data_IF_974901295630
#
_entry.id   IF_974901295630
#
_cell.length_a   1.000
_cell.length_b   1.000
_cell.length_c   1.000
_cell.angle_alpha   90.00
_cell.angle_beta   90.00
_cell.angle_gamma   90.00
#
_symmetry.space_group_name_H-M   'P 1'
#
loop_
_entity.id
_entity.type
_entity.pdbx_description
1 polymer ?
#
# COMPACT_ATOMS: atom_id res chain seq x y z
N UNK A 1 43.54 0.26 69.18
CA UNK A 1 43.86 1.41 70.75
C UNK A 1 44.22 2.62 70.07
N UNK A 2 43.74 3.97 71.11
CA UNK A 2 43.04 4.65 71.83
C UNK A 2 41.73 5.14 70.80
N UNK A 3 40.75 5.32 71.08
CA UNK A 3 39.14 5.55 72.13
C UNK A 3 39.53 7.50 72.50
N UNK A 4 38.48 7.88 72.51
CA UNK A 4 38.92 9.63 72.88
C UNK A 4 37.76 10.58 72.52
N UNK A 5 36.37 10.29 72.88
CA UNK A 5 35.49 10.99 73.49
C UNK A 5 35.85 12.81 73.84
N UNK A 6 35.10 13.58 73.72
CA UNK A 6 34.36 14.40 74.43
C UNK A 6 33.58 15.85 73.57
N UNK A 7 32.62 15.95 74.00
CA UNK A 7 31.52 16.62 74.20
C UNK A 7 31.24 18.11 75.11
N UNK A 8 30.59 19.07 74.71
CA UNK A 8 30.17 19.87 75.23
C UNK A 8 30.83 21.47 74.85
N UNK A 9 30.48 22.36 74.90
CA UNK A 9 29.15 23.34 75.18
C UNK A 9 28.63 24.83 74.17
N UNK A 10 27.80 24.93 73.92
CA UNK A 10 27.31 26.25 74.46
C UNK A 10 27.48 27.31 74.25
N UNK A 11 26.55 28.38 73.49
CA UNK A 11 26.66 29.64 73.37
C UNK A 11 26.61 30.52 72.07
N UNK A 12 25.97 31.23 71.31
CA UNK A 12 24.73 32.37 71.86
C UNK A 12 24.55 33.30 70.94
N UNK A 13 23.26 33.42 70.28
CA UNK A 13 22.53 34.78 70.14
C UNK A 13 23.89 35.86 68.79
N UNK A 14 22.68 35.66 67.81
CA UNK A 14 22.24 36.82 67.12
C UNK A 14 22.97 38.14 67.00
N UNK A 15 23.19 38.48 65.69
CA UNK A 15 23.02 40.03 65.03
C UNK A 15 23.04 40.09 63.95
N UNK A 16 22.51 39.93 62.53
CA UNK A 16 22.07 41.28 61.70
C UNK A 16 22.81 41.12 60.44
N UNK A 17 23.01 40.36 59.53
CA UNK A 17 23.63 41.03 58.21
C UNK A 17 22.60 41.46 57.16
N UNK A 18 22.26 42.50 56.57
CA UNK A 18 21.34 42.80 55.85
C UNK A 18 21.12 42.93 54.48
N UNK A 19 19.81 41.85 54.06
CA UNK A 19 19.61 42.00 52.67
C UNK A 19 20.11 43.03 51.70
N UNK A 20 21.19 42.20 50.82
CA UNK A 20 21.40 42.63 49.46
C UNK A 20 20.61 41.52 48.53
N UNK A 21 19.45 42.00 47.58
CA UNK A 21 18.52 41.14 46.32
C UNK A 21 19.42 40.82 45.86
N UNK A 22 19.69 39.72 44.80
CA UNK A 22 19.82 39.64 43.50
C UNK A 22 20.07 40.46 42.39
N UNK A 23 20.12 40.70 41.59
CA UNK A 23 19.78 42.22 40.38
C UNK A 23 18.97 41.10 39.19
N UNK A 24 17.85 42.00 39.00
CA UNK A 24 16.88 41.36 38.55
C UNK A 24 17.22 41.38 36.83
N UNK A 25 18.37 41.40 35.59
CA UNK A 25 19.21 41.93 35.20
C UNK A 25 19.02 40.30 34.00
N UNK A 26 19.49 39.44 34.83
CA UNK A 26 19.50 37.87 34.32
C UNK A 26 18.51 37.19 33.63
N UNK A 27 17.84 37.21 34.42
CA UNK A 27 16.98 35.85 34.06
C UNK A 27 15.83 36.47 32.88
N UNK A 28 15.49 37.69 32.69
CA UNK A 28 14.87 38.17 31.11
C UNK A 28 15.35 37.90 30.16
N UNK A 29 17.07 38.21 30.57
CA UNK A 29 17.61 37.78 29.24
C UNK A 29 17.81 36.55 28.65
N UNK A 30 17.51 35.81 29.41
CA UNK A 30 17.33 33.95 29.45
C UNK A 30 16.54 33.93 28.89
N UNK A 31 15.01 34.20 29.54
CA UNK A 31 13.78 34.13 29.23
C UNK A 31 13.64 34.06 27.52
N UNK A 32 14.18 35.44 27.00
CA UNK A 32 13.78 36.01 25.84
C UNK A 32 14.39 35.15 24.97
N UNK A 33 15.52 34.62 24.62
CA UNK A 33 16.29 33.48 24.23
C UNK A 33 15.46 32.32 24.06
N UNK A 34 15.36 31.80 25.00
CA UNK A 34 14.24 30.61 24.67
C UNK A 34 12.97 31.16 24.14
N UNK A 35 12.74 31.97 24.49
CA UNK A 35 11.45 32.19 23.12
C UNK A 35 11.51 32.73 21.93
N UNK A 36 12.52 33.03 21.76
CA UNK A 36 13.35 33.33 20.58
C UNK A 36 13.36 31.97 19.44
N UNK A 37 13.78 31.03 20.00
CA UNK A 37 14.52 29.65 19.66
C UNK A 37 12.94 28.93 19.23
N UNK A 38 12.48 28.92 20.22
CA UNK A 38 11.02 28.04 20.50
C UNK A 38 10.02 28.41 19.06
N UNK A 39 10.73 29.88 18.69
CA UNK A 39 9.68 30.53 17.76
C UNK A 39 10.26 30.24 16.28
N UNK A 40 11.96 30.24 16.31
CA UNK A 40 12.38 29.83 15.00
C UNK A 40 12.36 27.91 14.87
N UNK A 41 12.63 27.07 15.94
CA UNK A 41 11.91 25.70 15.68
C UNK A 41 10.33 25.61 14.98
N UNK A 42 9.53 26.55 15.76
CA UNK A 42 7.98 26.16 15.37
C UNK A 42 7.78 26.79 13.77
N UNK A 43 8.81 27.72 13.15
CA UNK A 43 8.83 28.13 11.93
C UNK A 43 9.35 27.38 11.02
N UNK A 44 10.43 26.77 11.28
CA UNK A 44 11.23 25.58 10.50
C UNK A 44 10.13 23.87 10.51
N UNK A 45 9.28 24.23 11.16
CA UNK A 45 8.37 22.90 11.43
C UNK A 45 7.12 23.54 10.43
N UNK A 46 6.61 24.75 10.52
CA UNK A 46 5.80 25.04 9.23
C UNK A 46 6.41 25.24 7.85
N UNK A 47 7.43 25.24 7.42
CA UNK A 47 8.12 25.54 6.30
C UNK A 47 8.08 23.99 5.72
N UNK A 48 8.92 22.96 6.34
CA UNK A 48 8.53 21.71 5.71
C UNK A 48 7.19 20.94 5.84
N UNK A 49 6.50 21.29 6.02
CA UNK A 49 4.85 21.10 5.47
C UNK A 49 4.14 21.67 4.46
N UNK A 50 5.04 22.04 3.90
CA UNK A 50 4.29 22.94 2.53
C UNK A 50 4.74 22.55 1.22
N UNK A 51 5.41 21.05 1.03
CA UNK A 51 6.01 20.94 -0.23
C UNK A 51 5.78 19.49 -0.16
N UNK A 52 4.62 18.54 0.45
CA UNK A 52 4.47 16.99 0.51
C UNK A 52 3.25 17.11 -0.57
N UNK A 53 2.92 17.68 -1.47
CA UNK A 53 1.57 17.43 -2.37
C UNK A 53 1.51 15.73 -2.90
N UNK A 54 0.94 15.36 -2.15
CA UNK A 54 0.06 14.03 -2.54
C UNK A 54 -0.94 13.51 -1.78
N UNK A 55 -2.27 13.50 -2.19
CA UNK A 55 -3.31 12.91 -1.20
C UNK A 55 -3.62 13.75 -0.07
N UNK A 56 -4.39 15.10 -0.66
CA UNK A 56 -5.71 14.97 0.20
C UNK A 56 -7.03 15.58 -0.69
N UNK A 57 -8.21 15.02 -0.78
CA UNK A 57 -9.05 14.84 -0.90
C UNK A 57 -10.19 13.69 -0.20
N UNK A 58 -10.16 14.60 0.88
CA UNK A 58 -11.29 13.67 2.01
C UNK A 58 -12.74 14.27 1.60
N UNK A 59 -14.05 13.92 0.50
CA UNK A 59 -15.06 14.14 0.35
C UNK A 59 -16.15 13.98 1.85
N UNK A 60 -16.24 15.01 2.85
CA UNK A 60 -17.00 14.50 3.38
C UNK A 60 -18.40 14.03 3.19
N UNK A 61 -18.59 13.00 3.57
CA UNK A 61 -20.35 12.19 2.92
C UNK A 61 -21.36 12.38 4.39
N UNK A 62 -21.63 13.36 4.61
CA UNK A 62 -22.58 13.32 5.23
C UNK A 62 -23.29 12.22 5.72
N UNK A 63 -23.75 11.97 7.21
CA UNK A 63 -23.77 11.60 8.14
C UNK A 63 -25.30 10.68 7.95
N UNK A 64 -25.11 9.36 7.45
CA UNK A 64 -26.54 8.03 6.52
C UNK A 64 -25.94 6.97 7.50
N UNK A 65 -27.03 7.13 8.73
CA UNK A 65 -26.75 6.02 9.50
C UNK A 65 -27.72 4.90 8.68
N UNK A 66 -26.56 4.03 8.14
CA UNK A 66 -26.69 2.58 8.00
C UNK A 66 -26.96 1.51 9.01
N UNK A 67 -28.78 1.04 8.83
CA UNK A 67 -28.63 -0.02 9.44
C UNK A 67 -28.31 -0.96 9.23
N UNK A 68 -27.05 -2.07 9.16
CA UNK A 68 -26.70 -3.31 9.04
C UNK A 68 -27.12 -4.21 8.96
N UNK A 69 -27.62 -4.61 7.99
CA UNK A 69 -28.23 -6.03 7.62
C UNK A 69 -26.92 -7.50 7.57
N UNK A 70 -26.96 -8.32 8.15
CA UNK A 70 -25.88 -9.19 8.03
C UNK A 70 -25.94 -9.80 6.73
N UNK A 71 -25.10 -9.60 5.77
CA UNK A 71 -25.37 -10.51 4.49
C UNK A 71 -24.33 -11.23 4.53
N UNK A 72 -24.52 -13.16 4.42
CA UNK A 72 -23.30 -13.54 3.66
C UNK A 72 -22.68 -13.48 2.77
N UNK A 73 -21.71 -12.52 2.76
CA UNK A 73 -20.58 -12.69 1.70
C UNK A 73 -19.69 -13.30 1.41
N UNK A 74 -19.38 -14.59 2.05
CA UNK A 74 -18.22 -15.24 2.40
C UNK A 74 -17.69 -15.98 1.01
N UNK A 75 -18.18 -16.02 0.09
CA UNK A 75 -18.22 -16.66 -1.17
C UNK A 75 -17.00 -16.02 -2.45
N UNK A 76 -16.67 -14.32 -1.95
CA UNK A 76 -16.14 -13.92 -3.14
C UNK A 76 -14.64 -14.15 -2.94
N UNK A 77 -14.31 -13.83 -1.81
CA UNK A 77 -12.94 -13.48 -1.55
C UNK A 77 -11.58 -14.84 -1.30
N UNK A 78 -12.64 -16.20 -0.99
CA UNK A 78 -11.47 -17.64 -0.92
C UNK A 78 -10.96 -17.63 -2.72
N UNK A 79 -11.37 -17.21 -3.17
CA UNK A 79 -10.40 -17.17 -4.75
C UNK A 79 -8.96 -16.37 -4.98
N UNK A 80 -9.00 -15.27 -4.11
CA UNK A 80 -7.87 -14.70 -4.12
C UNK A 80 -6.44 -15.49 -3.58
N UNK A 81 -6.43 -16.30 -2.66
CA UNK A 81 -5.11 -17.02 -1.88
C UNK A 81 -4.37 -18.05 -2.78
N UNK A 82 -5.04 -18.39 -4.27
CA UNK A 82 -4.66 -19.09 -5.09
C UNK A 82 -3.23 -18.91 -6.32
N UNK A 83 -3.01 -17.85 -6.14
CA UNK A 83 -2.00 -17.17 -7.44
C UNK A 83 -0.68 -16.93 -6.94
N UNK A 84 -0.11 -18.42 -6.77
CA UNK A 84 1.80 -18.01 -7.01
C UNK A 84 1.96 -18.23 -8.57
N UNK A 85 3.29 -18.20 -8.78
CA UNK A 85 4.02 -17.63 -9.99
C UNK A 85 3.64 -18.59 -11.03
N UNK A 86 2.62 -18.34 -12.28
CA UNK A 86 2.55 -19.03 -13.37
C UNK A 86 3.45 -19.24 -13.59
N UNK A 87 4.03 -20.37 -13.67
CA UNK A 87 5.28 -20.65 -15.18
C UNK A 87 4.13 -21.85 -15.53
N UNK A 88 3.45 -21.25 -16.77
CA UNK A 88 3.01 -22.80 -17.23
C UNK A 88 3.39 -22.76 -19.01
N UNK A 89 3.23 -23.86 -19.25
CA UNK A 89 4.36 -24.33 -20.63
C UNK A 89 4.02 -23.94 -21.56
N UNK A 90 5.13 -23.04 -22.65
CA UNK A 90 4.51 -23.33 -24.07
C UNK A 90 4.10 -24.46 -24.84
N UNK A 91 2.86 -23.52 -25.90
CA UNK A 91 2.84 -24.66 -27.21
C UNK A 91 3.76 -24.66 -28.00
N UNK A 92 3.97 -26.31 -28.13
CA UNK A 92 4.89 -26.88 -29.00
C UNK A 92 3.67 -26.44 -30.32
N UNK A 93 4.94 -26.04 -31.61
CA UNK A 93 4.36 -25.58 -32.77
C UNK A 93 4.83 -27.09 -33.11
N UNK A 94 3.97 -27.46 -34.33
CA UNK A 94 3.86 -29.00 -35.07
C UNK A 94 4.77 -28.83 -36.05
N UNK A 95 5.78 -28.85 -36.95
CA UNK A 95 7.00 -28.83 -37.89
C UNK A 95 6.46 -30.23 -38.46
N UNK A 96 5.45 -29.85 -39.72
CA UNK A 96 5.44 -31.00 -40.84
C UNK A 96 5.82 -30.26 -42.04
N UNK A 97 6.82 -29.99 -42.87
CA UNK A 97 7.43 -29.84 -44.31
C UNK A 97 6.40 -30.82 -44.91
N UNK A 98 5.88 -30.56 -46.29
CA UNK A 98 6.37 -30.88 -47.61
C UNK A 98 5.22 -30.15 -49.04
N UNK A 99 6.26 -29.36 -49.57
CA UNK A 99 6.66 -29.32 -51.05
C UNK A 99 5.91 -30.22 -51.73
N UNK A 100 4.83 -30.05 -52.87
CA UNK A 100 5.92 -29.52 -54.27
C UNK A 100 5.23 -28.31 -55.13
N UNK A 101 5.35 -27.34 -55.42
CA UNK A 101 6.27 -27.13 -56.81
C UNK A 101 5.03 -27.38 -58.11
N UNK A 102 4.45 -26.59 -58.74
CA UNK A 102 4.32 -26.11 -60.24
C UNK A 102 3.82 -24.95 -61.06
N UNK A 103 4.66 -24.28 -61.76
CA UNK A 103 4.89 -23.36 -62.16
C UNK A 103 4.22 -22.04 -63.19
N UNK A 104 4.43 -20.94 -63.01
CA UNK A 104 4.55 -19.76 -64.12
C UNK A 104 3.58 -19.49 -65.33
N UNK A 105 2.69 -18.59 -65.39
CA UNK A 105 2.67 -17.74 -66.54
C UNK A 105 2.31 -16.24 -66.09
N UNK A 106 2.93 -15.36 -65.97
CA UNK A 106 3.43 -14.55 -67.33
C UNK A 106 1.86 -13.59 -67.46
N UNK A 107 2.71 -12.53 -66.90
CA UNK A 107 2.76 -10.60 -67.63
C UNK A 107 1.12 -9.67 -67.48
N UNK A 108 1.55 -8.81 -67.09
CA UNK A 108 1.14 -7.67 -67.39
C UNK A 108 0.00 -7.00 -67.87
N UNK A 109 -1.26 -6.55 -66.22
CA UNK A 109 -2.09 -5.49 -66.84
C UNK A 109 -2.39 -4.58 -65.84
N UNK A 110 -1.85 -3.23 -66.25
CA UNK A 110 -2.65 -2.00 -65.68
C UNK A 110 -2.59 -2.32 -64.50
N UNK A 111 -1.97 -0.33 -64.38
CA UNK A 111 -1.89 0.58 -63.11
C UNK A 111 -3.52 0.52 -62.88
N UNK A 112 -4.06 -0.02 -62.42
CA UNK A 112 -4.84 1.18 -61.34
C UNK A 112 -4.80 1.03 -60.13
N UNK A 113 -4.69 2.35 -59.74
CA UNK A 113 -4.13 2.63 -58.24
C UNK A 113 -5.10 2.35 -57.36
N UNK A 114 -5.09 1.07 -56.98
CA UNK A 114 -6.05 0.38 -55.62
C UNK A 114 -5.66 1.91 -54.40
N UNK A 115 -6.73 2.95 -54.38
CA UNK A 115 -7.04 3.47 -53.04
C UNK A 115 -7.73 2.62 -52.59
N UNK A 116 -6.78 2.00 -51.66
CA UNK A 116 -7.38 1.06 -50.56
C UNK A 116 -7.59 1.85 -49.41
N UNK A 117 -9.01 2.55 -49.55
CA UNK A 117 -9.82 3.46 -48.29
C UNK A 117 -9.35 2.98 -47.04
N UNK A 118 -8.54 3.67 -46.44
CA UNK A 118 -8.02 3.88 -44.87
C UNK A 118 -9.33 3.72 -44.33
N UNK A 119 -9.83 2.72 -44.41
CA UNK A 119 -11.36 2.53 -43.11
C UNK A 119 -10.68 3.99 -41.83
N UNK A 120 -11.65 5.01 -41.77
CA UNK A 120 -11.03 5.98 -40.57
C UNK A 120 -11.57 5.18 -39.91
N UNK A 121 -10.75 5.01 -38.57
CA UNK A 121 -10.61 4.01 -37.89
C UNK A 121 -11.88 5.14 -36.90
N UNK A 122 -12.74 4.70 -36.80
CA UNK A 122 -13.62 5.92 -35.83
C UNK A 122 -13.34 6.33 -34.63
N UNK A 123 -13.34 7.73 -34.80
CA UNK A 123 -13.03 8.23 -33.64
C UNK A 123 -12.92 8.24 -32.63
N UNK A 124 -12.68 7.61 -31.13
CA UNK A 124 -13.67 7.37 -29.61
C UNK A 124 -14.24 8.44 -29.40
N UNK A 125 -15.55 8.10 -29.05
CA UNK A 125 -16.44 9.18 -28.78
C UNK A 125 -15.95 9.59 -27.12
N UNK A 126 -15.35 11.14 -27.00
CA UNK A 126 -15.23 11.31 -25.94
C UNK A 126 -14.08 12.82 -25.55
N UNK A 127 -13.84 12.71 -24.55
CA UNK A 127 -12.69 14.22 -24.87
C UNK A 127 -11.18 13.66 -24.50
N UNK A 128 -10.38 13.70 -24.91
CA UNK A 128 -8.95 13.08 -25.35
C UNK A 128 -8.37 13.91 -23.37
N UNK A 129 -7.44 13.06 -23.38
CA UNK A 129 -6.54 13.82 -22.44
C UNK A 129 -5.14 13.55 -22.38
N UNK A 130 -4.04 14.11 -22.23
CA UNK A 130 -2.77 13.62 -22.01
C UNK A 130 -2.01 13.87 -20.84
N UNK A 131 -0.96 13.03 -20.58
CA UNK A 131 -0.37 12.99 -19.28
C UNK A 131 1.09 13.01 -19.82
N UNK A 132 1.76 13.80 -19.51
CA UNK A 132 3.64 13.45 -19.80
C UNK A 132 3.94 13.47 -18.25
N UNK A 133 5.09 12.34 -18.42
CA UNK A 133 5.89 12.53 -16.83
C UNK A 133 7.72 12.45 -17.33
N UNK A 134 8.62 12.52 -16.59
CA UNK A 134 10.11 12.28 -17.21
C UNK A 134 11.04 12.20 -15.74
N UNK A 135 11.94 11.20 -16.13
CA UNK A 135 13.04 11.47 -15.42
C UNK A 135 14.24 10.73 -15.64
N UNK A 136 15.26 11.14 -15.55
CA UNK A 136 16.81 11.34 -16.23
C UNK A 136 16.31 11.12 -17.52
N UNK A 137 16.61 10.32 -18.45
CA UNK A 137 16.14 9.60 -19.69
C UNK A 137 15.37 9.19 -20.23
N UNK A 138 14.15 8.86 -19.25
CA UNK A 138 12.83 8.35 -19.40
C UNK A 138 11.68 9.20 -19.69
N UNK A 139 10.84 9.37 -20.63
CA UNK A 139 9.87 10.00 -20.97
C UNK A 139 8.53 9.43 -20.83
N UNK A 140 7.96 9.76 -20.52
CA UNK A 140 6.47 8.91 -20.43
C UNK A 140 4.97 9.52 -21.02
N UNK A 141 4.56 9.28 -21.72
CA UNK A 141 2.88 9.87 -22.34
C UNK A 141 1.80 8.95 -22.30
N UNK A 142 1.19 9.39 -21.38
CA UNK A 142 0.21 8.36 -20.91
C UNK A 142 -1.49 9.34 -21.83
N UNK A 143 -1.99 8.53 -22.61
CA UNK A 143 -3.27 8.89 -23.57
C UNK A 143 -4.40 8.33 -22.92
N UNK A 144 -5.67 9.20 -23.27
CA UNK A 144 -6.68 8.71 -22.42
C UNK A 144 -8.10 9.13 -22.69
N UNK A 145 -9.19 8.74 -23.22
CA UNK A 145 -10.34 9.55 -23.12
C UNK A 145 -11.44 9.14 -22.30
N UNK A 146 -11.94 10.91 -21.58
CA UNK A 146 -12.78 10.78 -20.54
C UNK A 146 -14.47 10.51 -21.55
N UNK A 147 -14.79 9.35 -20.81
CA UNK A 147 -15.99 8.87 -20.94
C UNK A 147 -17.06 9.98 -20.20
N UNK A 148 -18.56 9.50 -20.58
CA UNK A 148 -19.11 10.40 -19.70
C UNK A 148 -19.27 10.18 -18.16
N UNK A 149 -20.67 10.48 -17.50
CA UNK A 149 -20.30 10.06 -16.00
C UNK A 149 -20.78 8.21 -15.67
N UNK A 150 -19.93 7.39 -15.18
CA UNK A 150 -20.63 6.66 -15.06
C UNK A 150 -21.78 6.51 -14.10
N UNK A 151 -22.17 5.39 -13.86
CA UNK A 151 -22.92 4.74 -12.71
C UNK A 151 -23.29 5.20 -11.47
N UNK A 152 -21.81 5.25 -11.00
CA UNK A 152 -20.76 5.69 -10.05
C UNK A 152 -21.03 6.98 -9.82
N UNK A 153 -21.43 8.19 -10.62
CA UNK A 153 -21.57 9.62 -10.64
C UNK A 153 -20.26 10.38 -11.16
N UNK A 154 -19.20 9.49 -11.28
CA UNK A 154 -17.62 10.34 -11.33
C UNK A 154 -17.36 10.15 -12.94
N UNK A 155 -16.77 10.72 -13.61
CA UNK A 155 -16.33 10.71 -14.69
C UNK A 155 -15.37 9.71 -14.69
N UNK A 156 -15.70 8.60 -16.14
CA UNK A 156 -14.83 7.77 -16.44
C UNK A 156 -14.14 7.72 -17.71
N UNK A 157 -12.82 6.89 -17.29
CA UNK A 157 -11.84 7.05 -18.79
C UNK A 157 -11.15 5.65 -19.00
N UNK A 158 -10.79 5.37 -20.39
CA UNK A 158 -10.73 4.28 -21.14
C UNK A 158 -9.76 4.89 -22.26
N UNK A 159 -9.63 3.41 -23.15
CA UNK A 159 -8.71 3.54 -24.14
C UNK A 159 -7.11 4.39 -23.95
N UNK A 160 -6.96 3.68 -22.88
CA UNK A 160 -5.30 4.44 -22.18
C UNK A 160 -4.59 3.61 -23.27
N UNK A 161 -3.67 4.47 -23.56
CA UNK A 161 -2.47 4.04 -24.45
C UNK A 161 -1.55 4.84 -23.87
N UNK A 162 -0.65 3.79 -23.28
CA UNK A 162 1.08 4.52 -22.93
C UNK A 162 1.80 4.65 -24.13
N UNK A 163 2.79 5.56 -23.96
CA UNK A 163 3.90 5.60 -25.02
C UNK A 163 5.22 6.31 -24.02
N UNK A 164 6.59 5.11 -24.08
CA UNK A 164 7.39 5.34 -23.13
C UNK A 164 8.58 5.37 -24.32
N UNK A 165 9.53 6.52 -23.76
CA UNK A 165 10.76 6.97 -24.56
C UNK A 165 12.01 7.08 -24.04
N UNK A 166 12.91 6.17 -23.91
CA UNK A 166 14.42 6.24 -23.57
C UNK A 166 15.20 6.28 -24.13
N UNK A 167 16.17 6.98 -23.81
CA UNK A 167 17.42 7.41 -24.44
C UNK A 167 17.53 6.76 -25.83
N UNK A 168 16.74 8.04 -26.50
CA UNK A 168 16.77 8.00 -28.00
C UNK A 168 15.78 6.80 -28.75
N UNK A 169 15.10 5.74 -28.36
CA UNK A 169 14.49 4.36 -29.15
C UNK A 169 13.48 4.39 -28.78
N UNK A 170 12.89 3.27 -29.19
CA UNK A 170 11.72 2.93 -29.72
C UNK A 170 10.46 2.91 -28.50
N UNK A 171 9.41 3.52 -28.87
CA UNK A 171 7.99 3.52 -28.19
C UNK A 171 7.58 2.14 -27.94
N UNK A 172 6.99 2.24 -26.87
CA UNK A 172 6.06 1.60 -26.19
C UNK A 172 4.94 1.55 -26.78
N UNK A 173 3.62 0.75 -27.77
CA UNK A 173 3.06 1.33 -28.37
C UNK A 173 1.96 0.63 -27.84
N UNK A 174 0.99 0.73 -26.74
CA UNK A 174 -0.65 0.39 -26.33
C UNK A 174 -0.42 -0.91 -25.52
N UNK A 175 -0.23 -0.55 -24.20
CA UNK A 175 -0.59 -1.58 -22.90
C UNK A 175 -2.35 -1.03 -22.66
N UNK A 176 -2.49 -2.39 -22.45
CA UNK A 176 -4.03 -2.69 -22.33
C UNK A 176 -4.34 -2.71 -20.59
N UNK A 177 -4.45 -1.62 -19.99
CA UNK A 177 -4.34 -2.00 -18.48
C UNK A 177 -6.31 -2.00 -18.16
N UNK A 178 -5.89 -4.38 -18.43
CA UNK A 178 -7.09 -4.39 -17.85
C UNK A 178 -7.95 -4.93 -16.30
N UNK A 179 -8.32 -3.88 -15.85
CA UNK A 179 -9.00 -4.62 -14.24
C UNK A 179 -9.70 -5.84 -14.26
N UNK A 180 -9.51 -7.10 -13.26
CA UNK A 180 -10.50 -7.73 -12.75
C UNK A 180 -11.91 -6.97 -12.38
N UNK A 181 -13.01 -7.38 -12.44
CA UNK A 181 -14.27 -6.63 -12.23
C UNK A 181 -14.84 -5.73 -13.70
N UNK A 182 -15.08 -6.25 -14.58
CA UNK A 182 -15.69 -5.52 -16.06
C UNK A 182 -17.05 -4.65 -15.46
N UNK A 183 -16.49 -3.57 -15.01
CA UNK A 183 -17.60 -2.45 -14.95
C UNK A 183 -17.40 -0.69 -15.85
N UNK A 184 -16.75 -1.00 -16.44
CA UNK A 184 -16.79 0.47 -17.43
C UNK A 184 -16.19 1.57 -16.75
N UNK A 185 -15.97 2.01 -15.03
CA UNK A 185 -15.35 2.75 -14.63
C UNK A 185 -13.84 2.73 -14.77
N UNK A 186 -13.32 3.54 -14.74
CA UNK A 186 -11.72 4.48 -14.70
C UNK A 186 -11.67 5.59 -13.62
N UNK A 187 -10.86 5.61 -13.50
CA UNK A 187 -11.29 7.25 -12.70
C UNK A 187 -9.73 7.61 -13.20
N UNK A 188 -9.52 8.89 -13.22
CA UNK A 188 -8.32 9.38 -13.85
C UNK A 188 -7.22 8.75 -14.23
N UNK A 189 -6.48 8.40 -14.71
CA UNK A 189 -4.86 7.17 -14.22
C UNK A 189 -3.93 8.22 -14.14
N UNK A 190 -3.43 7.36 -12.72
CA UNK A 190 -1.77 8.40 -12.81
C UNK A 190 -0.99 7.96 -13.14
N UNK A 191 0.28 8.24 -13.91
CA UNK A 191 1.14 8.53 -14.46
C UNK A 191 2.72 9.10 -13.36
N UNK A 192 3.55 8.06 -13.05
CA UNK A 192 4.81 7.92 -12.69
C UNK A 192 6.06 7.59 -13.09
N UNK A 193 6.97 8.54 -12.83
CA UNK A 193 8.00 7.74 -13.83
C UNK A 193 9.69 7.90 -12.63
N UNK A 194 10.07 6.52 -12.00
CA UNK A 194 10.52 6.49 -11.12
C UNK A 194 11.35 5.19 -11.07
N UNK A 195 12.82 4.76 -10.28
CA UNK A 195 13.69 4.07 -10.02
C UNK A 195 13.01 3.20 -9.32
N UNK A 196 12.59 2.31 -9.90
CA UNK A 196 12.05 0.87 -8.62
C UNK A 196 12.67 -0.05 -9.23
N UNK A 197 13.15 -0.60 -10.09
CA UNK A 197 14.10 -1.98 -10.17
C UNK A 197 15.18 -2.00 -9.30
N UNK A 198 16.06 -1.30 -9.24
CA UNK A 198 17.41 -1.11 -8.52
C UNK A 198 18.41 -1.24 -9.78
N UNK A 199 17.99 -0.97 -11.30
CA UNK A 199 19.06 -1.29 -12.21
C UNK A 199 19.30 0.51 -13.07
N UNK A 200 18.70 1.27 -12.14
CA UNK A 200 19.68 2.83 -12.10
C UNK A 200 18.59 3.53 -13.32
N UNK A 201 17.61 2.70 -13.94
CA UNK A 201 16.74 3.57 -15.09
C UNK A 201 15.54 3.68 -14.31
N UNK A 202 15.15 4.98 -14.60
CA UNK A 202 13.55 5.21 -13.94
C UNK A 202 12.26 4.40 -15.08
N UNK A 203 11.81 3.57 -13.94
CA UNK A 203 10.65 3.06 -14.78
C UNK A 203 9.25 3.69 -14.66
N UNK A 204 8.42 3.05 -15.45
CA UNK A 204 6.81 3.79 -16.15
C UNK A 204 5.73 2.84 -15.16
N UNK A 205 4.99 3.45 -13.95
CA UNK A 205 4.06 3.03 -13.87
C UNK A 205 2.86 4.07 -13.68
N UNK A 206 1.80 2.99 -13.80
CA UNK A 206 0.43 3.38 -14.37
C UNK A 206 -0.44 3.00 -13.46
N UNK A 207 -0.96 3.82 -12.60
CA UNK A 207 -2.26 3.62 -11.74
C UNK A 207 -3.53 3.79 -11.97
N UNK A 208 -4.28 2.92 -12.10
CA UNK A 208 -5.79 3.13 -11.79
C UNK A 208 -6.69 3.11 -11.32
N UNK A 209 -7.71 3.40 -10.98
CA UNK A 209 -8.94 2.61 -9.39
C UNK A 209 -10.19 2.38 -10.43
N UNK A 210 -10.66 1.23 -10.53
CA UNK A 210 -11.58 0.98 -11.03
C UNK A 210 -13.53 1.25 -10.56
N UNK A 211 -12.95 1.92 -9.51
CA UNK A 211 -14.20 2.37 -8.97
C UNK A 211 -15.36 1.58 -8.05
N UNK A 212 -16.54 2.37 -6.98
CA UNK A 212 -16.79 1.54 -6.01
C UNK A 212 -16.36 1.94 -4.49
N UNK A 213 -16.78 1.48 -3.31
CA UNK A 213 -15.92 1.73 -2.48
C UNK A 213 -15.39 1.29 -1.68
N UNK A 214 -15.28 -0.62 -2.67
CA UNK A 214 -14.08 -1.22 -1.92
C UNK A 214 -14.00 -2.09 -3.20
N UNK A 215 -13.14 -1.18 -4.46
CA UNK A 215 -12.52 -1.61 -5.47
C UNK A 215 -11.37 -1.25 -6.08
N UNK A 216 -10.85 -1.79 -7.17
CA UNK A 216 -9.39 -2.06 -7.16
C UNK A 216 -8.33 -1.10 -7.38
N UNK A 217 -7.79 -0.75 -6.27
CA UNK A 217 -6.17 0.18 -6.93
C UNK A 217 -5.47 -1.10 -7.57
N UNK A 218 -4.81 -0.08 -8.92
CA UNK A 218 -4.53 -1.67 -9.81
C UNK A 218 -3.34 -0.77 -10.92
N UNK A 219 -2.19 -1.22 -10.65
CA UNK A 219 -0.53 -0.72 -10.93
C UNK A 219 -0.21 -1.33 -11.95
N UNK A 220 0.23 -0.77 -13.24
CA UNK A 220 0.64 -1.57 -14.47
C UNK A 220 2.91 -0.57 -14.26
N UNK A 221 3.24 -1.97 -13.85
CA UNK A 221 4.79 -1.24 -14.07
C UNK A 221 5.01 -1.93 -15.59
N UNK A 222 6.33 -0.91 -16.18
CA UNK A 222 6.29 -1.09 -17.40
C UNK A 222 8.04 -0.90 -16.76
N UNK A 223 8.60 -1.88 -16.63
CA UNK A 223 10.49 -1.76 -16.63
C UNK A 223 10.99 -1.12 -17.68
N UNK A 224 12.11 0.00 -17.48
CA UNK A 224 12.88 0.40 -18.80
C UNK A 224 14.38 -0.36 -18.83
N UNK A 225 14.70 -0.70 -19.83
CA UNK A 225 16.22 -1.32 -20.14
C UNK A 225 17.04 -0.21 -20.95
N UNK A 226 18.55 -0.46 -20.65
CA UNK A 226 18.84 -0.21 -22.15
C UNK A 226 18.94 -0.06 -23.48
N UNK A 227 17.57 -1.58 -23.63
CA UNK A 227 17.41 -1.72 -25.15
C UNK A 227 16.37 -1.80 -25.12
N UNK A 228 15.08 -0.66 -24.67
CA UNK A 228 13.88 -0.06 -24.31
C UNK A 228 13.41 -0.80 -23.61
N UNK A 229 12.13 -1.66 -23.54
CA UNK A 229 11.52 -2.07 -22.68
C UNK A 229 11.27 -3.31 -22.33
N UNK A 230 10.76 -3.94 -21.22
CA UNK A 230 10.18 -4.92 -20.91
C UNK A 230 9.15 -5.84 -22.01
N UNK A 231 8.83 -6.14 -22.48
CA UNK A 231 7.93 -6.93 -23.14
C UNK A 231 6.76 -7.28 -22.33
N UNK A 232 7.21 -7.29 -21.49
CA UNK A 232 5.67 -8.28 -19.84
C UNK A 232 5.65 -7.26 -18.96
N UNK A 233 4.71 -6.01 -19.08
CA UNK A 233 5.06 -5.11 -18.14
C UNK A 233 4.01 -6.05 -16.81
N UNK A 234 4.60 -5.53 -15.27
CA UNK A 234 4.10 -6.49 -14.31
C UNK A 234 2.53 -5.73 -13.91
N UNK A 235 1.28 -6.03 -13.82
CA UNK A 235 0.24 -5.24 -13.34
C UNK A 235 -0.21 -6.61 -11.72
N UNK A 236 -0.09 -5.32 -10.98
CA UNK A 236 -0.50 -5.93 -9.77
C UNK A 236 -1.98 -5.27 -9.14
N UNK A 237 -2.69 -6.06 -9.11
CA UNK A 237 -3.99 -5.77 -7.96
C UNK A 237 -3.98 -5.53 -6.47
N UNK A 238 -4.19 -4.34 -6.15
CA UNK A 238 -3.84 -4.07 -4.88
C UNK A 238 -5.53 -4.02 -3.81
N UNK A 239 -6.07 -4.51 -5.01
CA UNK A 239 -7.65 -4.61 -4.16
C UNK A 239 -7.81 -3.54 -3.76
N UNK A 240 -9.08 -3.14 -2.46
CA UNK A 240 -9.00 -1.98 -1.86
C UNK A 240 -7.99 -1.17 -1.46
N UNK A 241 -7.05 -1.48 -1.30
CA UNK A 241 -6.02 -0.22 -0.73
C UNK A 241 -5.11 0.12 -1.65
N UNK A 242 -4.47 1.19 -2.01
CA UNK A 242 -3.53 1.54 -2.83
C UNK A 242 -2.00 1.41 -2.14
N UNK A 243 -1.09 0.96 -2.64
CA UNK A 243 0.24 1.27 -2.39
C UNK A 243 1.18 2.63 -1.74
N UNK A 244 2.37 3.05 -1.21
CA UNK A 244 3.07 4.23 -1.69
C UNK A 244 4.73 3.43 -1.70
N UNK A 245 5.03 4.44 -2.70
CA UNK A 245 6.57 3.89 -2.80
C UNK A 245 7.15 4.94 -1.66
N UNK A 246 8.45 3.82 -0.82
CA UNK A 246 9.31 4.32 0.15
C UNK A 246 10.53 3.72 0.26
N UNK A 247 11.43 4.47 0.53
CA UNK A 247 12.56 3.48 0.55
C UNK A 247 12.41 3.15 2.26
N UNK A 248 11.95 1.56 2.35
CA UNK A 248 12.15 0.68 3.39
C UNK A 248 13.28 0.80 4.09
N UNK A 249 14.36 0.37 3.12
CA UNK A 249 15.85 -0.38 3.49
C UNK A 249 17.15 0.60 3.70
N UNK A 250 17.03 1.62 3.48
CA UNK A 250 17.67 3.31 3.44
C UNK A 250 18.65 2.35 1.72
N UNK A 251 17.89 2.11 0.77
CA UNK A 251 18.12 1.79 -0.07
C UNK A 251 18.41 2.98 -1.55
N UNK A 252 18.76 3.38 -2.69
CA UNK A 252 18.55 4.10 -3.75
C UNK A 252 16.88 4.11 -4.18
N UNK A 253 16.75 2.20 -3.99
CA UNK A 253 14.93 1.93 -5.00
C UNK A 253 14.31 1.70 -3.69
N UNK A 254 12.59 2.87 -4.13
CA UNK A 254 11.87 2.22 -2.94
C UNK A 254 11.18 1.13 -3.33
N UNK A 255 10.99 0.60 -1.86
CA UNK A 255 9.07 -0.36 -2.02
C UNK A 255 8.30 -0.23 -2.06
N UNK A 256 7.25 -1.39 -2.11
CA UNK A 256 5.75 -0.46 -2.49
C UNK A 256 5.23 -1.40 -1.38
N UNK A 257 4.78 -0.21 -0.51
CA UNK A 257 4.33 -0.24 1.23
C UNK A 257 3.15 -0.31 0.82
N UNK A 258 2.15 -1.45 1.48
CA UNK A 258 0.55 -1.23 0.83
C UNK A 258 -0.06 -2.57 2.39
N UNK A 259 -0.98 -2.56 2.19
CA UNK A 259 -1.56 -3.91 3.27
C UNK A 259 -2.06 -4.84 2.63
N UNK A 260 -2.04 -6.23 3.68
CA UNK A 260 -2.46 -7.21 3.22
C UNK A 260 -4.09 -7.33 3.08
N UNK A 261 -4.84 -6.84 1.94
CA UNK A 261 -6.00 -6.79 1.18
C UNK A 261 -7.08 -8.32 2.12
N UNK A 262 -5.95 -9.38 2.00
CA UNK A 262 -6.80 -10.55 2.40
C UNK A 262 -7.57 -11.03 3.80
N UNK A 263 -7.30 -9.52 4.90
CA UNK A 263 -7.77 -9.19 5.69
C UNK A 263 -9.21 -8.35 5.77
N UNK A 264 -9.22 -7.76 4.36
CA UNK A 264 -10.28 -6.81 4.14
C UNK A 264 -11.57 -7.82 4.40
N UNK A 265 -12.98 -7.34 5.37
CA UNK A 265 -13.94 -8.09 5.19
C UNK A 265 -13.72 -9.58 6.27
N UNK A 266 -12.50 -10.06 6.26
CA UNK A 266 -12.25 -11.35 6.95
C UNK A 266 -12.93 -11.47 7.93
N UNK A 267 -12.82 -10.42 8.92
CA UNK A 267 -13.01 -11.13 10.37
C UNK A 267 -14.42 -10.07 10.93
N UNK A 268 -14.27 -9.05 10.48
CA UNK A 268 -15.61 -7.83 10.87
C UNK A 268 -16.12 -7.40 9.59
N UNK A 269 -16.80 -6.54 9.29
CA UNK A 269 -16.85 -5.24 8.60
C UNK A 269 -15.77 -4.35 7.66
N UNK A 270 -16.22 -4.59 6.46
CA UNK A 270 -14.67 -3.20 5.58
C UNK A 270 -14.54 -2.18 6.52
N UNK A 271 -15.28 -1.29 7.35
CA UNK A 271 -15.05 -0.64 7.85
C UNK A 271 -14.69 0.01 9.43
N UNK A 272 -14.73 -1.29 9.75
CA UNK A 272 -13.39 -2.02 10.58
C UNK A 272 -12.43 -2.89 10.76
N UNK A 273 -12.34 -3.36 9.20
CA UNK A 273 -11.22 -4.04 9.04
C UNK A 273 -9.81 -3.38 9.56
N UNK A 274 -8.85 -4.29 10.02
CA UNK A 274 -7.33 -4.21 9.75
C UNK A 274 -6.48 -4.93 9.47
N UNK A 275 -5.67 -4.70 8.55
CA UNK A 275 -4.99 -5.12 7.53
C UNK A 275 -3.61 -5.62 7.89
N UNK A 276 -2.60 -6.39 8.03
CA UNK A 276 -1.04 -6.20 8.25
C UNK A 276 -0.68 -5.81 7.36
N UNK A 277 0.62 -4.89 7.30
CA UNK A 277 1.90 -4.53 6.21
C UNK A 277 1.49 -5.27 5.78
N UNK A 278 2.38 -4.95 3.96
CA UNK A 278 2.93 -5.80 3.07
C UNK A 278 4.02 -4.80 2.73
N UNK A 279 4.96 -5.60 2.19
CA UNK A 279 6.12 -4.95 1.55
C UNK A 279 6.77 -5.18 0.53
N UNK A 280 6.50 -5.22 -1.02
CA UNK A 280 7.30 -6.00 -2.63
C UNK A 280 8.33 -4.65 -2.52
N UNK A 281 9.17 -5.36 -3.39
CA UNK A 281 10.24 -5.00 -4.13
C UNK A 281 10.21 -5.46 -5.31
N UNK A 282 10.25 -4.65 -6.70
CA UNK A 282 10.25 -4.90 -7.73
C UNK A 282 11.70 -5.65 -8.71
N UNK A 283 11.71 -7.01 -8.51
CA UNK A 283 13.09 -7.70 -8.82
C UNK A 283 12.43 -8.52 -9.62
N UNK A 284 13.73 -8.64 -10.61
CA UNK A 284 13.63 -9.89 -11.67
C UNK A 284 12.36 -9.91 -12.40
N UNK A 285 11.30 -8.88 -12.91
CA UNK A 285 10.59 -8.87 -13.45
C UNK A 285 9.19 -9.23 -12.47
N UNK A 286 8.90 -8.90 -11.59
CA UNK A 286 8.12 -9.55 -10.84
C UNK A 286 8.05 -8.43 -9.38
N UNK A 287 6.79 -8.55 -8.68
CA UNK A 287 6.87 -7.80 -7.21
C UNK A 287 6.67 -9.28 -6.31
N UNK A 288 7.70 -9.10 -5.90
CA UNK A 288 8.01 -9.95 -4.82
C UNK A 288 7.71 -9.56 -3.16
N UNK A 289 6.72 -10.55 -2.46
CA UNK A 289 6.21 -10.17 -1.31
C UNK A 289 8.10 -10.46 -0.40
N UNK A 290 8.80 -9.19 0.00
CA UNK A 290 10.05 -8.84 1.02
C UNK A 290 9.43 -8.53 2.61
N UNK A 291 8.45 -8.31 2.91
CA UNK A 291 8.39 -7.59 4.48
C UNK A 291 8.46 -8.36 5.47
N UNK A 292 9.56 -9.18 5.29
CA UNK A 292 9.99 -10.03 6.31
C UNK A 292 11.58 -9.62 6.22
N UNK A 293 12.16 -8.85 5.63
CA UNK A 293 13.05 -8.22 5.44
C UNK A 293 12.91 -6.67 6.16
N UNK A 294 11.71 -6.51 6.36
CA UNK A 294 11.83 -4.73 6.93
C UNK A 294 11.32 -5.17 8.77
N UNK A 295 11.70 -5.78 9.56
CA UNK A 295 11.33 -5.71 10.23
C UNK A 295 10.83 -4.56 11.32
N UNK A 296 11.46 -3.19 10.80
CA UNK A 296 11.13 -1.84 11.93
C UNK A 296 10.11 -1.63 11.08
N UNK A 297 9.59 -1.77 9.97
CA UNK A 297 8.48 -1.67 9.54
C UNK A 297 7.58 -2.39 9.71
N UNK A 298 7.63 -3.26 10.12
CA UNK A 298 6.43 -4.75 10.76
C UNK A 298 6.23 -4.22 12.33
N UNK A 299 7.21 -3.61 13.10
CA UNK A 299 7.31 -3.60 14.58
C UNK A 299 6.69 -1.82 14.35
N UNK A 300 6.62 -0.94 13.12
CA UNK A 300 5.58 -0.16 13.40
C UNK A 300 3.81 -0.34 13.20
N UNK A 301 3.92 -1.10 12.46
CA UNK A 301 2.95 -1.43 11.88
C UNK A 301 1.75 -2.53 13.65
N UNK A 302 3.13 -3.38 13.94
CA UNK A 302 2.66 -4.21 15.32
C UNK A 302 2.33 -2.91 16.31
N UNK A 303 2.65 -1.34 16.49
CA UNK A 303 2.34 -0.54 17.57
C UNK A 303 1.19 0.08 17.41
N UNK A 304 0.45 0.18 15.60
CA UNK A 304 -0.07 0.77 15.37
C UNK A 304 -1.58 -0.26 15.66
N UNK A 305 -1.66 -1.52 15.75
CA UNK A 305 -2.51 -2.29 15.96
C UNK A 305 -2.90 -2.73 17.35
N UNK A 306 -1.60 -2.11 17.93
CA UNK A 306 -1.81 -2.07 19.36
C UNK A 306 -2.59 -0.77 19.72
N UNK A 307 -1.89 -0.28 19.64
CA UNK A 307 -3.06 1.00 19.62
C UNK A 307 -4.42 0.91 19.54
N UNK A 308 -4.89 0.55 18.51
CA UNK A 308 -5.82 0.29 17.60
C UNK A 308 -6.74 -0.47 18.73
N UNK A 309 -6.32 -1.83 18.90
CA UNK A 309 -6.48 -2.77 20.05
C UNK A 309 -7.22 -2.10 21.35
N UNK A 310 -6.27 -1.51 21.62
CA UNK A 310 -6.09 -0.16 23.26
C UNK A 310 -7.56 0.65 23.03
N UNK A 311 -7.76 0.90 22.15
CA UNK A 311 -8.06 2.40 21.35
C UNK A 311 -9.84 1.90 21.57
N UNK A 312 -9.94 0.56 21.38
CA UNK A 312 -11.11 -0.14 20.42
C UNK A 312 -12.18 0.06 21.76
N UNK A 313 -11.59 0.02 23.08
CA UNK A 313 -12.52 0.43 24.73
C UNK A 313 -13.02 1.82 24.90
N UNK A 314 -12.95 2.84 23.86
CA UNK A 314 -12.82 3.97 23.94
C UNK A 314 -14.64 4.28 23.01
N UNK A 315 -14.71 3.70 22.48
CA UNK A 315 -16.30 3.35 21.58
C UNK A 315 -17.01 2.96 22.76
N UNK A 316 -18.42 3.55 22.25
CA UNK A 316 -19.64 3.96 23.13
C UNK A 316 -20.68 2.61 22.53
N UNK A 317 -20.02 1.60 21.40
CA UNK A 317 -21.38 1.24 21.10
C UNK A 317 -20.25 -0.96 21.29
N UNK A 318 -21.00 -1.69 22.07
CA UNK A 318 -20.11 -2.87 22.20
C UNK A 318 -20.09 -3.48 21.04
N UNK A 319 -20.90 -3.17 19.65
CA UNK A 319 -20.40 -4.29 18.56
C UNK A 319 -19.58 -2.98 17.66
N UNK A 320 -18.86 -1.81 18.08
CA UNK A 320 -18.18 -1.20 17.41
C UNK A 320 -16.73 -1.39 18.29
N UNK A 321 -16.67 -2.11 19.63
CA UNK A 321 -15.98 -2.40 20.63
C UNK A 321 -15.21 -4.16 20.30
N UNK A 322 -16.23 -4.86 19.91
CA UNK A 322 -16.01 -5.96 19.22
C UNK A 322 -15.19 -6.43 18.07
N UNK A 323 -15.58 -5.27 16.73
CA UNK A 323 -15.18 -5.56 15.65
C UNK A 323 -13.69 -4.92 15.48
N UNK A 324 -13.39 -3.65 16.12
CA UNK A 324 -12.52 -3.15 16.29
C UNK A 324 -11.11 -3.96 16.58
N UNK A 325 -11.47 -4.38 18.17
CA UNK A 325 -10.75 -5.16 18.69
C UNK A 325 -10.58 -6.66 18.33
N UNK A 326 -11.31 -7.41 17.65
CA UNK A 326 -11.33 -8.58 16.67
C UNK A 326 -10.35 -8.58 15.67
N UNK A 327 -10.66 -6.85 14.87
CA UNK A 327 -9.66 -6.85 13.40
C UNK A 327 -8.33 -6.48 13.66
N UNK A 328 -8.22 -5.19 15.00
CA UNK A 328 -6.96 -5.23 15.23
C UNK A 328 -6.13 -6.24 15.83
N UNK A 329 -6.36 -6.74 17.03
CA UNK A 329 -5.73 -8.43 17.14
C UNK A 329 -5.50 -9.16 15.92
N UNK A 330 -6.21 -9.30 15.40
CA UNK A 330 -5.87 -10.53 14.22
C UNK A 330 -4.50 -9.54 13.48
N UNK A 331 -4.91 -8.57 13.44
CA UNK A 331 -3.68 -7.78 12.72
C UNK A 331 -2.49 -7.89 13.14
N UNK A 332 -2.53 -7.19 14.80
CA UNK A 332 -1.55 -7.36 15.24
C UNK A 332 -0.32 -9.08 15.52
N UNK A 333 -1.43 -9.84 15.62
CA UNK A 333 -1.40 -11.18 15.53
C UNK A 333 -0.34 -11.65 14.47
N UNK A 334 -0.90 -11.04 13.37
CA UNK A 334 -0.21 -11.64 12.05
C UNK A 334 0.83 -10.67 12.07
N UNK A 335 0.98 -9.80 12.16
CA UNK A 335 2.62 -8.87 11.96
C UNK A 335 3.56 -9.23 13.01
N UNK A 336 3.23 -10.26 14.30
CA UNK A 336 3.91 -10.65 15.25
C UNK A 336 4.46 -12.02 14.82
N UNK A 337 3.35 -12.63 14.07
CA UNK A 337 4.12 -14.30 12.66
C UNK A 337 4.75 -13.83 11.94
N UNK A 338 4.91 -12.82 11.90
CA UNK A 338 6.13 -12.33 10.31
C UNK A 338 7.43 -11.89 11.48
N UNK A 339 7.74 -11.35 12.12
CA UNK A 339 8.42 -11.20 12.97
C UNK A 339 8.97 -12.20 13.76
N UNK A 340 8.01 -13.32 14.01
CA UNK A 340 8.39 -14.81 14.23
C UNK A 340 8.11 -14.65 16.27
N UNK A 341 7.35 -13.65 16.84
CA UNK A 341 7.70 -13.42 17.64
C UNK A 341 6.16 -14.11 18.68
N UNK A 342 6.14 -15.40 18.48
CA UNK A 342 4.95 -16.23 18.48
C UNK A 342 4.99 -16.60 20.32
N UNK A 343 5.45 -16.09 21.13
CA UNK A 343 5.28 -15.54 22.44
C UNK A 343 4.38 -14.14 22.54
N UNK A 344 4.63 -13.15 22.19
CA UNK A 344 4.12 -12.12 21.72
C UNK A 344 2.67 -12.64 21.09
N UNK A 345 2.80 -13.31 20.48
CA UNK A 345 1.35 -13.65 19.21
C UNK A 345 -0.07 -13.89 20.29
N UNK A 346 0.86 -14.89 21.07
CA UNK A 346 -0.08 -16.09 22.18
C UNK A 346 -0.91 -15.06 22.67
N UNK A 347 0.51 -14.50 23.59
CA UNK A 347 0.43 -13.38 24.48
C UNK A 347 -1.29 -12.37 24.20
N UNK A 348 -1.14 -11.56 23.32
CA UNK A 348 -2.14 -11.12 22.57
C UNK A 348 -3.48 -11.99 22.35
N UNK A 349 -3.36 -12.87 21.52
CA UNK A 349 -4.36 -14.00 21.37
C UNK A 349 -5.66 -14.33 22.57
N UNK A 350 -4.65 -14.73 23.89
CA UNK A 350 -5.26 -14.59 25.35
C UNK A 350 -5.65 -13.59 25.82
N UNK A 351 -4.83 -12.53 25.41
CA UNK A 351 -5.65 -11.06 25.72
C UNK A 351 -6.76 -11.05 25.24
N UNK A 352 -6.85 -11.22 24.11
CA UNK A 352 -7.96 -10.62 22.97
C UNK A 352 -9.43 -11.87 23.19
N UNK A 353 -9.08 -12.98 23.67
CA UNK A 353 -10.15 -14.15 23.96
C UNK A 353 -10.35 -13.40 25.48
N UNK A 354 -9.76 -12.90 26.39
CA UNK A 354 -9.88 -12.68 27.83
C UNK A 354 -11.01 -11.32 28.02
N UNK A 355 -10.63 -10.61 26.72
CA UNK A 355 -11.54 -9.39 27.01
C UNK A 355 -12.78 -9.20 26.09
N UNK A 356 -12.75 -10.72 25.18
CA UNK A 356 -13.87 -10.98 24.47
C UNK A 356 -14.32 -10.73 23.35
N UNK A 357 -13.17 -10.57 22.57
CA UNK A 357 -13.35 -9.47 20.81
C UNK A 357 -13.44 -10.92 20.45
N UNK A 358 -13.16 -12.21 20.70
CA UNK A 358 -14.05 -13.01 19.82
C UNK A 358 -15.40 -14.03 20.07
N UNK A 359 -16.07 -13.32 21.16
CA UNK A 359 -16.75 -14.03 21.97
C UNK A 359 -17.65 -14.21 20.72
N UNK A 360 -18.14 -13.36 19.69
CA UNK A 360 -19.71 -13.30 18.82
C UNK A 360 -19.04 -14.32 18.03
N UNK A 361 -18.18 -14.57 17.35
CA UNK A 361 -17.15 -15.67 16.24
C UNK A 361 -17.17 -16.99 16.83
N UNK A 362 -17.77 -18.04 16.99
CA UNK A 362 -17.44 -19.51 17.44
C UNK A 362 -16.52 -19.81 16.53
N UNK A 363 -15.84 -20.51 16.68
CA UNK A 363 -13.99 -20.73 15.65
C UNK A 363 -13.78 -19.81 15.44
N UNK A 364 -13.56 -18.59 16.10
CA UNK A 364 -12.47 -17.88 15.13
C UNK A 364 -10.67 -18.05 15.13
N UNK A 365 -10.86 -18.38 16.50
CA UNK A 365 -8.62 -18.71 16.95
C UNK A 365 -8.80 -20.28 15.43
N UNK A 366 -9.74 -20.82 15.54
CA UNK A 366 -9.50 -21.51 14.01
C UNK A 366 -8.99 -21.45 12.88
N UNK A 367 -10.24 -20.57 12.73
CA UNK A 367 -10.15 -19.45 11.53
C UNK A 367 -9.00 -19.16 10.99
N UNK A 368 -8.89 -17.77 12.06
CA UNK A 368 -7.63 -17.11 12.04
C UNK A 368 -6.18 -17.96 11.66
N UNK A 369 -6.18 -18.66 12.83
CA UNK A 369 -4.96 -19.71 12.39
C UNK A 369 -4.91 -20.65 11.02
N UNK A 370 -6.07 -21.07 10.26
CA UNK A 370 -6.21 -21.93 9.23
C UNK A 370 -5.98 -20.51 8.30
N UNK A 371 -6.31 -19.48 8.17
CA UNK A 371 -5.75 -18.26 7.20
C UNK A 371 -4.46 -17.50 7.24
N UNK A 372 -3.50 -17.80 8.44
CA UNK A 372 -2.43 -17.39 8.93
C UNK A 372 -1.44 -18.83 8.35
N UNK A 373 -1.79 -19.64 8.60
CA UNK A 373 -0.92 -20.49 7.67
C UNK A 373 -1.36 -20.43 6.10
N UNK A 374 -2.66 -20.47 5.58
CA UNK A 374 -2.79 -20.30 4.33
C UNK A 374 -2.34 -19.01 3.64
N UNK A 375 -2.40 -18.53 3.55
CA UNK A 375 -1.73 -17.31 3.68
C UNK A 375 -0.02 -16.88 3.91
N UNK A 376 1.00 -17.67 4.92
CA UNK A 376 2.05 -17.76 4.66
C UNK A 376 2.87 -16.64 5.66
N UNK A 377 1.99 -16.32 6.76
CA UNK A 377 2.28 -16.01 8.01
C UNK A 377 2.91 -16.64 9.34
N UNK A 378 2.63 -18.28 9.08
CA UNK A 378 3.00 -19.37 10.10
C UNK A 378 2.84 -20.32 9.43
N UNK A 379 4.05 -21.45 9.70
CA UNK A 379 3.97 -22.55 9.29
C UNK A 379 3.00 -23.84 9.87
N UNK A 380 2.81 -23.24 11.29
CA UNK A 380 1.65 -23.90 11.89
C UNK A 380 1.18 -23.06 13.28
N UNK A 381 -0.19 -22.87 12.93
CA UNK A 381 -0.63 -22.29 13.73
C UNK A 381 -0.64 -22.21 15.49
N UNK A 382 -0.18 -23.50 15.95
CA UNK A 382 0.02 -23.72 17.25
C UNK A 382 0.88 -22.76 17.77
N UNK A 383 2.37 -22.41 16.92
CA UNK A 383 3.24 -21.81 17.45
C UNK A 383 2.57 -20.50 17.97
N UNK A 384 1.11 -19.58 17.32
CA UNK A 384 0.73 -18.47 17.54
C UNK A 384 -0.40 -19.00 18.75
N UNK A 385 -0.69 -20.06 19.44
CA UNK A 385 -1.62 -20.01 20.62
C UNK A 385 -2.83 -20.38 19.19
N UNK A 386 -2.92 -20.68 18.23
CA UNK A 386 -4.51 -20.95 17.19
C UNK A 386 -4.48 -22.34 16.80
N UNK A 387 -5.53 -22.56 16.48
CA UNK A 387 -5.76 -23.99 15.94
C UNK A 387 -6.17 -23.62 14.45
N UNK A 388 -5.84 -25.05 13.43
CA UNK A 388 -5.86 -24.95 12.27
C UNK A 388 -7.53 -25.62 11.83
N UNK A 389 -8.33 -24.96 12.10
CA UNK A 389 -9.47 -25.43 12.48
C UNK A 389 -10.70 -24.08 11.65
N UNK A 390 -10.91 -24.19 9.88
CA UNK A 390 -11.77 -23.67 9.43
C UNK A 390 -13.49 -23.68 10.27
N UNK A 391 -13.48 -22.49 10.28
CA UNK A 391 -14.96 -22.30 10.34
C UNK A 391 -16.00 -22.74 9.22
N UNK A 392 -16.43 -24.10 9.42
CA UNK A 392 -17.86 -24.35 8.40
C UNK A 392 -18.75 -22.70 7.64
#
# INVERSE_FOLDING_TARGET
>A
MPAGKQDWSRSGRDRRTRDVGPPDGIERRNRDRRISDRRRGAERRRSTRRNDGAFGGVTEYGKQTYTLRPTHSRSRYAKLAQYGPINGPKPRTPKVLRAVLVTAVALACLLAGTLTESKAATAPKGKTGVVVKSSGAVHATLSYVKKGAASSGGPSYGSLKLTVKAAGRTTLRKLAITGRGSTGYLTRPQLTVREVTGDGIPDVLVDIYTGGAHCCSITTLVRSTPKGWNRSPITRDWADHSYRLADAGGSSTPEFITDDPRFTAAYTAYATSAQPIRIYSAEGGQLRDVTTQFPDWIRTDVKKWEQAWQGATQETDPQIVADIGRAAASAWIADLALLKDYDAAKAVYAAAQTRGDFAEVNGFGGQLGHDLKAWGYVSDPALVGLSDAPID
#
